data_IF_100465975558
#
_entry.id   IF_100465975558
#
_cell.length_a   1.000
_cell.length_b   1.000
_cell.length_c   1.000
_cell.angle_alpha   90.00
_cell.angle_beta   90.00
_cell.angle_gamma   90.00
#
_symmetry.space_group_name_H-M   'P 1'
#
loop_
_entity.id
_entity.type
_entity.pdbx_description
1 polymer ?
#
# COMPACT_ATOMS: atom_id res chain seq x y z
N UNK A 1 -23.43 41.53 -22.94
CA UNK A 1 -22.57 41.10 -21.82
C UNK A 1 -23.40 40.16 -20.84
N UNK A 2 -22.58 39.09 -21.31
CA UNK A 2 -23.15 38.08 -20.22
C UNK A 2 -22.37 38.12 -18.80
N UNK A 3 -23.40 37.25 -17.62
CA UNK A 3 -22.59 37.54 -16.13
C UNK A 3 -22.17 35.96 -16.19
N UNK A 4 -21.06 37.06 -14.83
CA UNK A 4 -19.74 35.75 -14.73
C UNK A 4 -20.78 34.70 -13.92
N UNK A 5 -20.43 33.59 -14.26
CA UNK A 5 -20.73 32.03 -13.82
C UNK A 5 -20.73 32.18 -12.31
N UNK A 6 -21.63 31.63 -11.45
CA UNK A 6 -21.92 31.44 -10.09
C UNK A 6 -20.77 30.55 -9.67
N UNK A 7 -19.69 30.76 -8.73
CA UNK A 7 -18.77 29.42 -8.05
C UNK A 7 -19.79 28.55 -7.80
N UNK A 8 -19.68 27.06 -7.95
CA UNK A 8 -20.29 25.86 -7.37
C UNK A 8 -19.86 25.63 -5.86
N UNK A 9 -20.96 25.32 -5.02
CA UNK A 9 -20.36 25.25 -3.29
C UNK A 9 -19.65 23.90 -3.35
N UNK A 10 -19.44 23.41 -4.76
CA UNK A 10 -18.39 21.61 -4.50
C UNK A 10 -16.73 22.08 -4.76
N UNK A 11 -16.72 23.42 -5.19
CA UNK A 11 -15.43 24.04 -4.91
C UNK A 11 -14.45 24.41 -3.88
N UNK A 12 -15.00 23.98 -3.12
CA UNK A 12 -14.37 24.54 -1.23
C UNK A 12 -13.00 23.15 -1.00
N UNK A 13 -11.90 23.86 -0.80
CA UNK A 13 -10.70 23.08 -0.42
C UNK A 13 -11.09 22.09 0.55
N UNK A 14 -11.22 20.98 0.63
CA UNK A 14 -12.00 20.20 1.85
C UNK A 14 -10.76 19.71 3.21
N UNK A 15 -11.09 20.71 3.78
CA UNK A 15 -10.27 20.72 5.25
C UNK A 15 -9.70 19.63 5.18
N UNK A 16 -8.21 19.24 5.57
CA UNK A 16 -7.42 17.83 5.79
C UNK A 16 -8.30 18.06 7.36
N UNK A 17 -9.35 17.17 7.76
CA UNK A 17 -9.35 17.07 9.54
C UNK A 17 -8.16 16.11 10.07
N UNK A 18 -7.51 16.48 10.47
CA UNK A 18 -6.24 16.21 11.76
C UNK A 18 -6.71 15.44 12.48
N UNK A 19 -7.23 14.01 12.91
CA UNK A 19 -7.73 13.32 13.90
C UNK A 19 -6.85 14.04 15.27
N UNK A 20 -7.40 15.09 16.17
CA UNK A 20 -6.63 15.19 17.60
C UNK A 20 -6.63 14.35 18.59
N UNK A 21 -7.34 13.34 18.56
CA UNK A 21 -7.42 12.78 19.75
C UNK A 21 -8.74 11.25 19.15
N UNK A 22 -8.21 10.06 19.21
CA UNK A 22 -8.69 8.78 19.25
C UNK A 22 -9.34 8.08 20.84
N UNK A 23 -10.65 7.97 20.63
CA UNK A 23 -11.49 7.65 21.98
C UNK A 23 -11.32 6.40 21.80
N UNK A 24 -10.81 5.66 22.89
CA UNK A 24 -10.74 4.08 23.31
C UNK A 24 -12.47 3.40 23.39
N UNK A 25 -12.31 1.83 22.91
CA UNK A 25 -13.49 1.62 22.72
C UNK A 25 -13.54 1.08 24.05
N UNK A 26 -15.16 1.44 24.32
CA UNK A 26 -15.42 1.36 25.49
C UNK A 26 -16.13 2.68 26.51
N UNK A 27 -15.29 3.75 26.61
CA UNK A 27 -15.88 5.09 26.83
C UNK A 27 -17.18 5.93 26.67
N UNK A 28 -18.06 5.65 27.62
CA UNK A 28 -18.99 6.49 27.73
C UNK A 28 -19.10 7.54 26.78
N UNK A 29 -20.28 7.72 25.15
CA UNK A 29 -20.47 8.72 24.41
C UNK A 29 -21.29 9.45 25.32
N UNK A 30 -20.82 10.80 24.69
CA UNK A 30 -22.35 11.56 25.12
C UNK A 30 -23.38 11.25 24.64
N UNK A 31 -24.27 11.21 25.48
CA UNK A 31 -26.03 11.32 25.65
C UNK A 31 -26.63 11.79 24.19
N UNK A 32 -25.84 13.61 24.53
CA UNK A 32 -26.56 14.46 23.53
C UNK A 32 -24.99 15.18 22.62
N UNK A 33 -25.29 15.99 21.51
CA UNK A 33 -24.31 16.73 20.75
C UNK A 33 -25.01 18.44 22.11
N UNK A 34 -23.83 18.97 22.19
CA UNK A 34 -24.05 20.06 22.27
C UNK A 34 -24.64 21.31 22.07
N UNK A 35 -25.51 21.88 22.42
CA UNK A 35 -26.19 23.28 22.65
C UNK A 35 -25.51 24.51 21.93
N UNK A 36 -25.76 25.19 20.59
CA UNK A 36 -25.08 26.37 20.70
C UNK A 36 -24.80 27.38 22.04
N UNK A 37 -23.91 27.06 22.73
CA UNK A 37 -23.58 28.33 23.72
C UNK A 37 -22.72 27.50 24.94
N UNK A 38 -23.60 26.20 25.11
CA UNK A 38 -22.72 24.66 25.92
C UNK A 38 -21.45 24.91 25.76
N UNK A 39 -20.18 24.87 27.04
CA UNK A 39 -18.79 24.26 26.43
C UNK A 39 -19.41 22.68 26.48
N UNK A 40 -18.67 22.38 25.43
CA UNK A 40 -18.55 21.13 25.22
C UNK A 40 -17.71 20.31 26.46
N UNK A 41 -18.22 19.03 26.78
CA UNK A 41 -17.55 18.39 28.05
C UNK A 41 -15.86 18.04 27.83
N UNK A 42 -15.32 18.17 26.75
CA UNK A 42 -13.83 18.10 26.46
C UNK A 42 -13.33 19.14 26.26
N UNK A 43 -13.68 20.49 26.36
CA UNK A 43 -13.25 21.92 26.77
C UNK A 43 -13.17 21.91 28.16
N UNK A 44 -12.32 22.00 28.51
CA UNK A 44 -12.15 23.35 29.75
C UNK A 44 -12.56 24.46 29.84
N UNK A 45 -13.42 24.92 31.31
CA UNK A 45 -13.50 26.55 31.05
C UNK A 45 -12.56 27.28 31.48
N UNK A 46 -12.27 28.50 30.81
CA UNK A 46 -11.31 29.06 30.95
C UNK A 46 -11.56 30.26 32.55
N UNK A 47 -10.29 29.43 32.82
CA UNK A 47 -9.86 30.06 34.38
C UNK A 47 -10.56 31.38 34.98
N UNK A 48 -11.15 31.66 35.99
CA UNK A 48 -11.77 32.46 36.32
C UNK A 48 -10.69 33.69 36.10
N UNK A 49 -11.46 35.03 35.75
CA UNK A 49 -10.43 36.18 35.94
C UNK A 49 -10.02 36.39 36.94
N UNK A 50 -8.84 36.58 37.14
CA UNK A 50 -7.97 36.88 38.85
C UNK A 50 -8.79 38.45 39.62
N UNK A 51 -8.90 37.90 40.82
CA UNK A 51 -9.87 39.15 41.65
C UNK A 51 -9.19 40.69 41.65
N UNK A 52 -9.71 41.43 41.38
CA UNK A 52 -9.40 43.08 41.56
C UNK A 52 -8.33 42.89 42.26
N UNK A 53 -6.65 43.22 42.16
CA UNK A 53 -6.06 43.63 42.87
C UNK A 53 -6.36 44.25 44.20
N UNK A 54 -5.83 43.59 45.44
CA UNK A 54 -6.17 44.72 46.45
C UNK A 54 -4.95 45.69 46.73
N UNK A 55 -5.44 46.75 47.22
CA UNK A 55 -4.93 47.72 47.73
C UNK A 55 -3.33 47.38 48.21
N UNK A 56 -2.30 47.96 47.34
CA UNK A 56 -1.00 47.42 48.19
C UNK A 56 -0.79 47.51 49.72
N UNK A 57 -0.68 46.60 50.03
CA UNK A 57 -0.18 46.89 51.66
C UNK A 57 1.68 47.56 51.56
N UNK A 58 1.62 47.96 52.85
CA UNK A 58 3.05 48.48 52.92
C UNK A 58 3.96 47.51 53.30
N UNK A 59 5.29 47.25 51.61
CA UNK A 59 6.34 46.38 51.92
C UNK A 59 6.74 46.20 53.09
N UNK A 60 6.94 44.61 53.20
CA UNK A 60 8.01 44.07 53.96
C UNK A 60 9.58 44.83 53.82
N UNK A 61 10.26 44.54 54.68
CA UNK A 61 11.50 44.68 54.42
C UNK A 61 11.96 43.84 53.24
N UNK A 62 13.45 43.79 52.08
CA UNK A 62 14.00 42.78 51.20
C UNK A 62 14.08 42.04 51.94
N UNK A 63 14.29 40.45 51.31
CA UNK A 63 14.72 39.37 51.69
C UNK A 63 15.83 39.65 51.14
N UNK A 64 16.88 38.73 51.76
CA UNK A 64 18.71 38.54 51.33
C UNK A 64 19.11 38.39 49.96
N UNK A 65 19.85 38.66 49.33
CA UNK A 65 19.94 38.64 47.69
C UNK A 65 20.20 37.10 47.55
N UNK A 66 19.21 36.81 46.47
CA UNK A 66 19.10 35.49 45.95
C UNK A 66 20.18 35.07 45.03
N UNK A 67 21.02 33.78 45.23
CA UNK A 67 22.25 33.26 44.66
C UNK A 67 21.78 33.38 42.85
N UNK A 68 23.06 34.05 42.24
CA UNK A 68 22.09 34.27 40.75
C UNK A 68 21.94 32.99 40.10
N UNK A 69 20.59 32.81 39.01
CA UNK A 69 20.02 31.75 38.37
C UNK A 69 21.69 31.22 37.73
N UNK A 70 21.73 30.00 37.76
CA UNK A 70 22.77 29.61 36.88
C UNK A 70 22.42 29.45 35.19
N UNK A 71 23.40 29.87 34.46
CA UNK A 71 23.62 29.89 32.94
C UNK A 71 22.56 29.32 32.57
N UNK A 72 21.45 29.32 31.94
CA UNK A 72 20.77 28.42 31.06
C UNK A 72 21.72 28.46 29.90
N UNK A 73 22.49 27.61 29.57
CA UNK A 73 23.53 27.41 28.12
C UNK A 73 22.11 26.55 27.56
N UNK A 74 21.53 27.94 26.62
CA UNK A 74 20.79 27.13 25.56
C UNK A 74 21.95 26.92 24.29
N UNK A 75 21.44 25.22 24.11
CA UNK A 75 22.91 24.44 23.62
C UNK A 75 21.70 24.42 22.60
N UNK A 76 21.72 25.87 21.17
CA UNK A 76 21.37 26.20 19.75
C UNK A 76 21.96 25.00 19.23
N UNK A 77 20.71 23.59 19.31
CA UNK A 77 21.47 22.94 18.19
C UNK A 77 21.15 23.08 17.13
N UNK A 78 21.96 23.50 16.19
CA UNK A 78 21.56 24.20 14.71
C UNK A 78 21.80 23.01 13.53
N UNK A 79 20.65 22.10 13.56
CA UNK A 79 20.72 21.23 12.55
C UNK A 79 21.42 22.38 10.90
N UNK A 80 22.65 22.07 10.87
CA UNK A 80 22.99 22.70 9.46
C UNK A 80 22.65 21.85 8.13
N UNK A 81 21.42 21.98 8.12
CA UNK A 81 21.32 20.44 6.70
C UNK A 81 21.71 21.08 5.57
N UNK A 82 23.27 20.89 5.29
CA UNK A 82 23.98 20.70 4.57
C UNK A 82 23.07 20.26 2.88
N UNK A 83 22.59 20.94 2.36
CA UNK A 83 21.70 20.09 1.47
C UNK A 83 22.70 19.76 0.34
N UNK A 84 23.25 18.69 0.56
CA UNK A 84 24.25 18.25 -0.83
C UNK A 84 23.39 17.84 -1.75
N UNK A 85 23.91 18.42 -2.82
CA UNK A 85 22.79 17.91 -4.29
C UNK A 85 22.77 16.41 -4.46
N UNK A 86 21.58 15.81 -4.42
CA UNK A 86 21.56 14.28 -4.63
C UNK A 86 22.09 14.04 -6.20
N UNK A 87 23.47 13.37 -6.12
CA UNK A 87 23.79 12.61 -7.25
C UNK A 87 22.67 12.47 -8.09
N UNK A 88 22.93 12.64 -9.42
CA UNK A 88 21.98 11.97 -10.29
C UNK A 88 21.36 11.20 -10.49
N UNK A 89 20.54 10.34 -9.57
CA UNK A 89 19.95 9.03 -9.48
C UNK A 89 20.31 8.22 -11.11
N UNK A 90 20.55 7.62 -10.78
CA UNK A 90 21.26 6.81 -12.24
C UNK A 90 19.67 6.56 -13.52
N UNK A 91 19.98 7.00 -14.42
CA UNK A 91 18.72 6.61 -14.84
C UNK A 91 18.23 4.89 -15.01
N UNK A 92 16.85 4.83 -14.51
CA UNK A 92 16.78 3.32 -14.31
C UNK A 92 16.53 2.39 -15.28
N UNK A 93 17.20 1.48 -15.48
CA UNK A 93 17.25 0.58 -16.45
C UNK A 93 15.95 0.05 -16.90
N UNK A 94 15.92 -0.27 -18.19
CA UNK A 94 14.58 -1.49 -18.23
C UNK A 94 14.12 -2.27 -18.10
N UNK A 95 15.22 -2.75 -17.16
CA UNK A 95 15.09 -4.15 -15.78
C UNK A 95 14.54 -3.64 -14.85
N UNK A 96 15.00 -2.16 -13.94
CA UNK A 96 15.22 -1.74 -13.21
C UNK A 96 13.04 -0.88 -12.98
N UNK A 97 12.91 -0.69 -14.08
CA UNK A 97 11.40 0.00 -14.56
C UNK A 97 10.62 -0.76 -14.26
N UNK A 98 10.84 -2.63 -15.11
CA UNK A 98 10.08 -3.61 -15.31
C UNK A 98 9.91 -4.15 -13.79
N UNK A 99 11.10 -4.29 -12.82
CA UNK A 99 10.75 -5.45 -11.37
C UNK A 99 10.10 -4.44 -10.54
N UNK A 100 10.13 -2.42 -10.91
CA UNK A 100 9.18 -1.54 -10.10
C UNK A 100 8.34 -1.51 -10.29
N UNK A 101 7.79 -2.01 -11.82
CA UNK A 101 6.33 -1.92 -11.74
C UNK A 101 5.59 -3.22 -11.46
N UNK A 102 6.50 -4.42 -11.51
CA UNK A 102 5.61 -5.57 -11.35
C UNK A 102 5.75 -5.67 -10.01
N UNK A 103 6.72 -5.01 -8.80
CA UNK A 103 6.70 -4.96 -7.32
C UNK A 103 5.42 -4.27 -7.19
N UNK A 104 5.03 -3.19 -7.97
CA UNK A 104 3.76 -2.53 -7.50
C UNK A 104 2.39 -3.50 -7.59
N UNK A 105 2.37 -4.41 -8.14
CA UNK A 105 1.29 -5.55 -8.43
C UNK A 105 1.37 -6.75 -7.30
N UNK A 106 2.82 -7.10 -7.12
CA UNK A 106 3.42 -8.24 -6.75
C UNK A 106 4.14 -8.17 -5.59
N UNK A 107 3.56 -8.42 -4.57
CA UNK A 107 3.95 -8.21 -3.03
C UNK A 107 5.29 -9.52 -2.68
N UNK A 108 6.65 -9.69 -2.82
CA UNK A 108 7.35 -10.93 -2.96
C UNK A 108 6.85 -12.06 -1.99
N UNK A 109 6.05 -11.65 -0.55
CA UNK A 109 5.58 -12.78 0.26
C UNK A 109 4.79 -13.58 0.00
N UNK A 110 3.56 -12.39 -1.31
CA UNK A 110 2.30 -13.61 -1.74
C UNK A 110 3.01 -14.43 -2.95
N UNK A 111 4.07 -14.02 -3.58
CA UNK A 111 5.06 -14.28 -5.05
C UNK A 111 5.63 -15.84 -4.04
N UNK A 112 6.33 -16.08 -3.08
CA UNK A 112 6.89 -16.55 -2.40
C UNK A 112 5.68 -17.67 -1.75
N UNK A 113 4.66 -17.41 -1.48
CA UNK A 113 3.42 -18.44 -0.88
C UNK A 113 2.95 -18.87 -2.17
N UNK A 114 2.79 -18.52 -3.41
CA UNK A 114 1.86 -19.18 -4.20
C UNK A 114 2.77 -20.02 -5.19
N UNK A 115 4.02 -19.88 -5.41
CA UNK A 115 4.93 -20.29 -6.02
C UNK A 115 5.30 -21.61 -4.61
N UNK A 116 5.34 -21.58 -3.32
CA UNK A 116 5.65 -22.39 -2.85
C UNK A 116 4.50 -23.58 -2.73
N UNK A 117 2.81 -22.83 -2.46
CA UNK A 117 1.63 -23.93 -2.62
C UNK A 117 1.68 -24.22 -4.57
N UNK A 118 1.94 -23.91 -5.60
CA UNK A 118 2.13 -24.03 -6.74
C UNK A 118 2.60 -25.65 -6.97
N UNK A 119 3.69 -25.57 -6.08
CA UNK A 119 5.05 -26.56 -6.23
C UNK A 119 4.60 -27.67 -5.62
N UNK A 120 4.05 -27.49 -4.08
CA UNK A 120 4.15 -28.11 -3.24
C UNK A 120 3.48 -29.53 -3.38
N UNK A 121 3.42 -30.63 -3.42
CA UNK A 121 2.94 -31.65 -3.54
C UNK A 121 1.62 -31.95 -2.72
N UNK A 122 0.35 -32.13 -3.53
CA UNK A 122 -0.95 -32.34 -2.73
C UNK A 122 -0.72 -33.34 -1.93
N UNK A 123 -1.01 -33.24 -0.45
CA UNK A 123 -1.17 -34.80 0.40
C UNK A 123 -2.65 -35.57 -0.33
N UNK A 124 -2.14 -36.61 -0.76
CA UNK A 124 -2.94 -37.95 -1.14
C UNK A 124 -2.51 -38.40 -2.74
N UNK A 125 -2.20 -36.77 -3.31
CA UNK A 125 -1.83 -37.30 -5.21
C UNK A 125 -0.42 -37.82 -4.75
N UNK A 126 0.23 -37.08 -4.18
CA UNK A 126 1.85 -36.69 -4.25
C UNK A 126 2.70 -35.78 -5.64
N UNK A 127 1.64 -35.28 -6.41
CA UNK A 127 1.73 -34.18 -7.34
C UNK A 127 1.58 -33.28 -7.07
N UNK A 128 2.20 -31.93 -7.87
CA UNK A 128 1.74 -30.45 -7.37
C UNK A 128 0.76 -30.04 -8.17
N UNK A 129 0.20 -29.47 -7.90
CA UNK A 129 -0.78 -28.28 -8.67
C UNK A 129 -0.36 -28.12 -10.54
N UNK A 130 0.87 -27.45 -10.32
CA UNK A 130 1.57 -26.79 -11.62
C UNK A 130 1.73 -28.21 -12.35
N UNK A 131 2.43 -29.42 -11.46
CA UNK A 131 2.98 -30.67 -12.23
C UNK A 131 1.38 -31.37 -13.06
N UNK A 132 0.30 -31.40 -12.02
CA UNK A 132 -1.41 -31.98 -12.64
C UNK A 132 -1.14 -30.98 -14.09
N UNK A 133 -1.58 -29.86 -13.86
CA UNK A 133 -1.93 -28.85 -14.95
C UNK A 133 -0.92 -28.90 -16.18
N UNK A 134 0.74 -29.24 -15.70
CA UNK A 134 1.11 -29.30 -17.05
C UNK A 134 1.22 -30.21 -17.75
N UNK A 135 1.00 -31.62 -16.92
CA UNK A 135 0.58 -33.10 -17.31
C UNK A 135 -0.53 -32.99 -18.62
N UNK A 136 -2.05 -32.29 -17.71
CA UNK A 136 -3.12 -32.11 -18.31
C UNK A 136 -3.03 -31.47 -19.91
N UNK A 137 -2.12 -30.21 -20.12
CA UNK A 137 -2.17 -29.43 -21.02
C UNK A 137 -0.81 -30.33 -22.26
N UNK A 138 0.06 -30.95 -21.61
CA UNK A 138 1.07 -31.72 -22.64
C UNK A 138 -0.28 -33.21 -23.40
N UNK A 139 -1.03 -33.63 -22.32
CA UNK A 139 -2.14 -34.76 -23.06
C UNK A 139 -3.02 -34.04 -23.72
N UNK A 140 -3.97 -32.80 -23.35
CA UNK A 140 -4.60 -32.55 -24.43
C UNK A 140 -4.07 -31.84 -25.98
N UNK A 141 -2.58 -31.55 -25.95
CA UNK A 141 -1.70 -31.38 -26.85
C UNK A 141 -1.40 -32.39 -27.79
N UNK A 142 -1.22 -33.42 -27.31
CA UNK A 142 -0.50 -34.65 -28.16
C UNK A 142 -1.87 -35.56 -28.37
N UNK A 143 -2.75 -35.47 -27.67
CA UNK A 143 -3.63 -36.45 -27.77
C UNK A 143 -5.11 -35.77 -28.63
N UNK A 144 -4.98 -34.41 -28.42
CA UNK A 144 -6.46 -33.76 -29.04
C UNK A 144 -5.72 -32.75 -30.24
N UNK A 145 -4.35 -32.22 -30.16
CA UNK A 145 -3.67 -31.73 -31.16
C UNK A 145 -3.24 -30.03 -30.71
N UNK A 146 -2.34 -29.43 -31.68
CA UNK A 146 -1.68 -28.64 -31.18
C UNK A 146 -2.31 -27.21 -30.54
N UNK A 147 -3.95 -27.48 -31.50
CA UNK A 147 -4.79 -25.80 -30.68
C UNK A 147 -5.17 -26.40 -29.91
N UNK A 148 -5.22 -27.01 -29.07
CA UNK A 148 -6.17 -27.63 -27.91
C UNK A 148 -4.92 -27.24 -26.90
N UNK A 149 -3.36 -27.92 -27.09
CA UNK A 149 -2.44 -27.47 -26.75
C UNK A 149 -2.24 -25.91 -25.82
N UNK A 150 -2.59 -25.07 -27.02
CA UNK A 150 -2.21 -23.96 -26.72
C UNK A 150 -3.71 -23.47 -26.40
N UNK A 151 -4.37 -23.95 -26.77
CA UNK A 151 -6.30 -23.30 -26.00
C UNK A 151 -6.13 -23.23 -24.39
N UNK A 152 -5.88 -24.62 -23.73
CA UNK A 152 -5.30 -24.89 -22.45
C UNK A 152 -4.19 -24.35 -21.72
N UNK A 153 -2.97 -24.31 -22.89
CA UNK A 153 -1.65 -23.27 -21.97
C UNK A 153 -1.88 -21.66 -21.70
N UNK A 154 -2.48 -21.35 -23.17
CA UNK A 154 -2.63 -19.83 -22.95
C UNK A 154 -3.97 -19.14 -22.35
N UNK A 155 -4.98 -19.51 -22.80
CA UNK A 155 -6.04 -18.83 -22.30
C UNK A 155 -6.55 -18.94 -20.42
N UNK A 156 -6.37 -20.09 -19.78
CA UNK A 156 -5.75 -19.83 -18.29
C UNK A 156 -5.19 -19.02 -18.29
N UNK A 157 -3.72 -18.99 -18.57
CA UNK A 157 -2.65 -17.62 -18.24
C UNK A 157 -3.10 -16.11 -18.72
N UNK A 158 -3.57 -16.48 -19.83
CA UNK A 158 -4.27 -14.73 -20.28
C UNK A 158 -5.31 -14.43 -18.84
N UNK A 159 -6.36 -15.17 -18.97
CA UNK A 159 -6.91 -14.73 -17.75
C UNK A 159 -6.51 -14.85 -16.10
N UNK A 160 -5.52 -15.67 -15.76
CA UNK A 160 -4.41 -15.23 -14.52
C UNK A 160 -3.67 -14.03 -14.77
N UNK A 161 -3.13 -13.62 -15.89
CA UNK A 161 -2.29 -12.31 -15.80
C UNK A 161 -3.40 -11.39 -16.24
N UNK A 162 -4.98 -11.29 -16.20
CA UNK A 162 -5.38 -10.61 -16.45
C UNK A 162 -6.27 -9.89 -14.97
N UNK A 163 -6.21 -11.36 -14.32
CA UNK A 163 -6.67 -11.46 -12.74
C UNK A 163 -5.77 -10.78 -12.04
N UNK A 164 -4.37 -10.76 -12.28
CA UNK A 164 -3.24 -10.41 -11.27
C UNK A 164 -3.47 -8.92 -11.43
N UNK A 165 -3.49 -8.28 -12.89
CA UNK A 165 -3.36 -6.96 -12.93
C UNK A 165 -4.19 -5.98 -12.50
N UNK A 166 -5.66 -7.09 -12.58
CA UNK A 166 -6.70 -6.48 -12.05
C UNK A 166 -6.64 -5.87 -10.18
N UNK A 167 -6.42 -7.07 -9.77
CA UNK A 167 -6.26 -7.14 -8.16
C UNK A 167 -4.92 -8.05 -7.83
N UNK A 168 -4.00 -7.53 -7.30
CA UNK A 168 -3.13 -8.53 -6.63
C UNK A 168 -3.45 -9.47 -5.36
N UNK A 169 -2.92 -10.50 -5.24
CA UNK A 169 -3.30 -11.50 -4.29
C UNK A 169 -2.79 -12.93 -4.47
N UNK A 170 -2.36 -13.65 -3.13
CA UNK A 170 -1.45 -14.88 -3.33
C UNK A 170 -2.56 -16.28 -4.57
N UNK A 171 -4.04 -16.46 -4.05
CA UNK A 171 -4.62 -16.94 -4.83
C UNK A 171 -3.96 -16.87 -6.34
N UNK A 172 -4.78 -15.78 -6.46
CA UNK A 172 -4.11 -15.38 -8.19
C UNK A 172 -2.82 -15.41 -8.85
N UNK A 173 -2.02 -15.35 -7.88
CA UNK A 173 -0.50 -15.22 -7.98
C UNK A 173 -0.23 -17.27 -8.38
N UNK A 174 -1.05 -17.90 -7.37
CA UNK A 174 -0.95 -19.39 -7.69
C UNK A 174 -1.43 -19.50 -9.05
N UNK A 175 -2.83 -19.48 -9.46
CA UNK A 175 -2.91 -19.90 -10.44
C UNK A 175 -2.42 -19.00 -11.69
N UNK A 176 -2.06 -18.26 -11.78
CA UNK A 176 -0.91 -17.74 -12.70
C UNK A 176 0.30 -18.41 -12.92
N UNK A 177 0.77 -19.19 -11.34
CA UNK A 177 1.74 -20.33 -11.19
C UNK A 177 1.94 -21.36 -12.30
N UNK A 178 0.46 -21.61 -11.49
CA UNK A 178 0.12 -22.80 -11.97
C UNK A 178 -0.44 -23.50 -13.54
N UNK A 179 -0.83 -21.71 -14.03
CA UNK A 179 -1.26 -21.72 -15.67
C UNK A 179 0.25 -21.67 -16.26
N UNK A 180 0.86 -20.85 -15.90
CA UNK A 180 2.10 -20.66 -16.34
C UNK A 180 3.45 -21.27 -16.64
N UNK A 181 3.23 -22.61 -15.56
CA UNK A 181 3.88 -23.60 -15.90
C UNK A 181 3.60 -24.85 -16.36
N UNK A 182 2.32 -24.86 -16.53
CA UNK A 182 1.16 -25.91 -17.97
C UNK A 182 1.69 -25.35 -19.22
N UNK A 183 1.33 -23.73 -19.75
CA UNK A 183 1.53 -23.48 -20.72
C UNK A 183 2.99 -23.77 -21.06
N UNK A 184 4.07 -24.44 -20.26
CA UNK A 184 5.03 -24.93 -20.79
C UNK A 184 5.08 -25.93 -21.12
N UNK A 185 4.06 -26.75 -21.30
CA UNK A 185 3.70 -28.26 -21.36
C UNK A 185 3.36 -28.27 -23.30
N UNK A 186 2.39 -26.91 -23.11
CA UNK A 186 2.06 -26.42 -24.24
C UNK A 186 3.21 -26.49 -25.87
N UNK A 187 4.30 -26.00 -24.99
CA UNK A 187 5.50 -25.61 -26.11
C UNK A 187 5.91 -26.77 -26.36
N UNK A 188 6.03 -26.66 -27.80
CA UNK A 188 6.84 -27.58 -28.41
C UNK A 188 8.15 -27.11 -29.17
N UNK A 189 9.35 -27.62 -29.61
CA UNK A 189 10.40 -26.68 -29.92
C UNK A 189 10.33 -27.13 -31.35
N UNK A 190 9.63 -27.76 -31.43
CA UNK A 190 8.76 -27.93 -33.48
C UNK A 190 8.08 -27.40 -33.98
N UNK A 191 7.31 -26.66 -32.97
CA UNK A 191 6.60 -25.50 -33.60
C UNK A 191 6.64 -24.59 -34.60
N UNK A 192 8.38 -24.35 -34.35
CA UNK A 192 8.51 -23.70 -35.17
C UNK A 192 8.48 -23.92 -36.40
N UNK A 193 9.44 -25.26 -36.25
CA UNK A 193 9.57 -26.07 -37.70
C UNK A 193 8.35 -26.24 -38.30
N UNK A 194 7.54 -27.07 -37.52
CA UNK A 194 6.05 -27.49 -38.45
C UNK A 194 5.67 -26.17 -38.84
N UNK A 195 5.94 -25.10 -38.67
CA UNK A 195 5.21 -23.50 -39.02
C UNK A 195 5.93 -22.95 -40.54
N UNK A 196 7.29 -23.84 -40.45
CA UNK A 196 8.04 -23.33 -41.58
C UNK A 196 8.18 -24.06 -42.55
N UNK A 197 7.83 -25.43 -42.15
CA UNK A 197 8.05 -26.71 -43.47
C UNK A 197 6.45 -27.33 -43.53
N UNK A 198 5.53 -26.72 -42.76
CA UNK A 198 4.43 -27.67 -42.97
C UNK A 198 3.90 -29.58 -43.12
N UNK A 199 5.22 -29.52 -41.86
CA UNK A 199 5.40 -31.16 -42.04
C UNK A 199 4.86 -31.17 -40.83
N UNK A 200 3.77 -32.44 -40.75
CA UNK A 200 3.18 -32.91 -39.42
C UNK A 200 4.28 -34.22 -39.18
N UNK A 201 4.06 -33.87 -37.64
CA UNK A 201 4.77 -35.35 -36.45
C UNK A 201 4.08 -36.15 -36.74
#
# INVERSE_FOLDING_TARGET
MPAPPVPDPDDAPRRTVTPTRVIPAGAPLPTRAPEPGEVPPWREPPPPPPPPASPPAPLPDPPAPTPPPAAVTVHHHVHEFVLVDPEPEPEPTRWERITAWLRQYIRPWHAVIALACALLPLPGTGYSAATTWHYTVSVARDDWGVGWGYGFGLVPLLLAVNAVVRRSGPLRLFFLTVTFIGALGALSWYDPIQALTGVPR
#
